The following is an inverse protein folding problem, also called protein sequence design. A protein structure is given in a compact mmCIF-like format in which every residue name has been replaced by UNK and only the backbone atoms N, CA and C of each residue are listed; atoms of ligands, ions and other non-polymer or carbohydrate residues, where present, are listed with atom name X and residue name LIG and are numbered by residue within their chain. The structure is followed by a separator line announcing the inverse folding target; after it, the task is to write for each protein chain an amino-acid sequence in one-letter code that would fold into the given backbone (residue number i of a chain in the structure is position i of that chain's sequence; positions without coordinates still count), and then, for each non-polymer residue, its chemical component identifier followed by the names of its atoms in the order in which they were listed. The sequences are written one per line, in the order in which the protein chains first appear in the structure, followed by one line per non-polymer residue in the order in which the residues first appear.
data_IF_868150359813
#
_entry.id   IF_868150359813
#
_cell.length_a   1.000
_cell.length_b   1.000
_cell.length_c   1.000
_cell.angle_alpha   90.00
_cell.angle_beta   90.00
_cell.angle_gamma   90.00
#
_symmetry.space_group_name_H-M   'P 1'
#
loop_
_entity.id
_entity.type
_entity.pdbx_description
1 polymer ?
#
# COMPACT_ATOMS: atom_id res chain seq x y z
N UNK A 1 12.41 7.29 -12.47
CA UNK A 1 12.24 8.02 -11.05
C UNK A 1 11.14 8.61 -10.44
N UNK A 2 11.00 9.78 -11.36
CA UNK A 2 9.99 11.09 -11.07
C UNK A 2 8.28 10.43 -11.36
N UNK A 3 8.37 9.54 -11.70
CA UNK A 3 6.73 9.00 -12.28
C UNK A 3 6.70 7.88 -10.60
N UNK A 4 7.14 7.66 -9.79
CA UNK A 4 7.42 6.82 -8.64
C UNK A 4 7.59 7.39 -7.33
N UNK A 5 8.18 9.04 -7.42
CA UNK A 5 8.52 9.64 -6.47
C UNK A 5 7.12 10.24 -5.87
N UNK A 6 6.41 11.20 -6.55
CA UNK A 6 5.33 12.06 -6.99
C UNK A 6 4.34 10.99 -6.10
N UNK A 7 3.56 10.21 -6.68
CA UNK A 7 2.96 9.35 -5.84
C UNK A 7 3.50 9.28 -4.54
N UNK A 8 4.59 8.71 -4.41
CA UNK A 8 5.16 8.02 -3.26
C UNK A 8 5.16 9.12 -2.73
N UNK A 9 5.72 10.26 -2.52
CA UNK A 9 5.38 11.43 -1.77
C UNK A 9 3.67 11.66 -1.24
N UNK A 10 2.90 11.51 -1.59
CA UNK A 10 2.02 11.92 -1.18
C UNK A 10 1.27 10.57 -0.10
N UNK A 11 1.45 9.54 -0.48
CA UNK A 11 1.51 8.01 0.14
C UNK A 11 2.26 8.55 1.70
N UNK A 12 3.54 8.90 1.74
CA UNK A 12 4.61 9.46 2.89
C UNK A 12 3.66 10.47 3.86
N UNK A 13 3.11 11.41 3.08
CA UNK A 13 1.95 12.14 3.76
C UNK A 13 0.75 11.84 4.20
N UNK A 14 0.60 11.07 3.60
CA UNK A 14 -1.30 10.36 4.03
C UNK A 14 -0.77 9.18 4.86
N UNK A 15 0.52 8.91 5.03
CA UNK A 15 0.76 7.60 6.25
C UNK A 15 0.86 8.42 7.25
N UNK A 16 1.80 9.70 7.28
CA UNK A 16 1.85 10.57 8.49
C UNK A 16 0.41 10.89 9.21
N UNK A 17 -0.12 11.48 8.18
CA UNK A 17 -1.65 11.90 8.53
C UNK A 17 -2.79 10.31 9.17
N UNK A 18 -2.61 9.37 8.82
CA UNK A 18 -3.46 8.26 9.50
C UNK A 18 -2.65 8.02 10.62
N UNK A 19 -1.41 8.39 10.90
CA UNK A 19 -1.06 8.31 11.97
C UNK A 19 -1.05 9.44 13.10
N UNK A 20 -1.27 10.56 12.88
CA UNK A 20 -1.88 11.14 13.17
C UNK A 20 -3.73 11.18 13.63
N UNK A 21 -4.70 10.57 12.76
CA UNK A 21 -5.72 10.23 13.25
C UNK A 21 -5.80 9.20 13.97
N UNK A 22 -4.86 7.92 14.07
CA UNK A 22 -5.48 6.93 14.57
C UNK A 22 -5.40 7.19 16.30
N UNK A 23 -3.54 8.43 16.51
CA UNK A 23 -3.75 8.91 17.96
C UNK A 23 -4.94 9.67 18.39
N UNK A 24 -5.52 10.73 17.55
CA UNK A 24 -6.33 11.89 18.20
C UNK A 24 -7.84 10.97 18.34
N UNK A 25 -8.33 9.48 17.48
CA UNK A 25 -9.58 8.83 17.41
C UNK A 25 -9.44 8.20 18.60
N UNK A 26 -8.00 7.19 19.05
CA UNK A 26 -8.35 6.59 19.89
C UNK A 26 -8.44 7.28 21.73
N UNK A 27 -7.79 8.55 21.45
CA UNK A 27 -7.90 9.41 22.65
C UNK A 27 -9.35 10.09 22.55
N UNK A 28 -9.72 10.53 21.90
CA UNK A 28 -11.28 10.72 22.11
C UNK A 28 -12.55 9.52 22.11
N UNK A 29 -12.29 8.48 22.03
CA UNK A 29 -12.77 7.63 22.07
C UNK A 29 -12.61 6.81 23.22
N UNK A 30 -11.38 7.01 24.41
CA UNK A 30 -11.08 6.16 24.86
C UNK A 30 -10.20 4.70 24.80
N UNK A 31 -10.09 4.71 23.64
CA UNK A 31 -9.90 3.01 23.09
C UNK A 31 -8.44 2.75 23.98
N UNK A 32 -8.65 1.69 24.57
CA UNK A 32 -7.11 0.91 25.10
C UNK A 32 -6.77 -0.53 24.27
N UNK A 33 -7.41 -1.00 23.40
CA UNK A 33 -7.22 -1.64 22.41
C UNK A 33 -6.32 -1.96 21.54
N UNK A 34 -5.84 -3.63 20.70
CA UNK A 34 -5.36 -3.29 19.78
C UNK A 34 -6.46 -3.56 18.54
N UNK A 35 -6.08 -2.43 17.27
CA UNK A 35 -7.06 -2.33 16.03
C UNK A 35 -6.08 -2.56 14.86
N UNK A 36 -6.44 -2.61 14.00
CA UNK A 36 -5.76 -2.74 12.52
C UNK A 36 -5.59 -1.15 12.06
N UNK A 37 -5.78 -0.43 12.61
CA UNK A 37 -5.72 1.37 12.16
C UNK A 37 -4.46 1.53 13.04
N UNK A 38 -3.61 0.61 14.28
CA UNK A 38 -2.32 1.21 14.79
C UNK A 38 -1.53 1.09 13.52
N UNK A 39 -1.52 0.28 12.62
CA UNK A 39 -0.41 -0.29 11.82
C UNK A 39 -0.95 0.31 10.36
N UNK A 40 -1.44 1.03 10.23
CA UNK A 40 -1.68 1.21 8.64
C UNK A 40 -1.03 2.49 8.45
N UNK A 41 -0.80 3.51 9.23
CA UNK A 41 -0.16 4.27 8.76
C UNK A 41 1.41 3.58 8.29
N UNK A 42 1.79 2.81 8.61
CA UNK A 42 3.07 1.77 8.14
C UNK A 42 3.30 1.23 6.92
N UNK A 43 2.09 0.72 6.71
CA UNK A 43 1.62 0.29 5.58
C UNK A 43 1.97 1.17 4.64
N UNK A 44 1.35 2.31 4.72
CA UNK A 44 1.20 3.52 3.72
C UNK A 44 2.22 3.96 3.68
N UNK A 45 3.58 3.98 4.48
CA UNK A 45 4.37 4.48 4.10
C UNK A 45 5.50 3.64 3.69
N UNK A 46 5.10 2.12 4.15
CA UNK A 46 5.95 1.49 3.64
C UNK A 46 5.37 0.49 2.03
N UNK A 47 4.51 0.36 1.63
CA UNK A 47 4.22 0.09 0.31
C UNK A 47 3.44 1.09 -0.50
N UNK A 48 3.40 2.35 -0.08
CA UNK A 48 3.02 3.91 -0.32
C UNK A 48 4.46 4.06 -1.50
N UNK A 49 5.33 4.13 -0.48
CA UNK A 49 6.88 5.02 -0.92
C UNK A 49 8.06 4.18 -0.87
N UNK A 50 7.98 3.39 0.11
CA UNK A 50 9.21 3.07 0.48
C UNK A 50 9.76 1.83 -0.41
N UNK A 51 8.48 0.73 -0.69
CA UNK A 51 9.33 -0.70 -1.61
C UNK A 51 9.16 0.27 -3.10
N UNK A 52 7.97 0.87 -3.47
CA UNK A 52 7.86 1.58 -5.23
C UNK A 52 9.32 1.96 -5.46
N UNK A 53 10.45 2.80 -4.11
CA UNK A 53 11.44 3.68 -4.26
C UNK A 53 12.50 2.30 -4.37
N UNK A 54 12.73 1.64 -3.45
CA UNK A 54 13.24 0.54 -3.89
C UNK A 54 13.54 -0.12 -4.89
N UNK A 55 12.24 -0.44 -5.24
CA UNK A 55 11.98 -1.18 -6.79
C UNK A 55 12.61 -0.32 -7.62
N UNK A 56 12.19 1.20 -7.85
CA UNK A 56 12.59 1.53 -8.79
C UNK A 56 14.25 2.17 -8.34
N UNK A 57 14.89 2.10 -7.84
CA UNK A 57 16.06 2.46 -7.41
C UNK A 57 17.15 1.06 -8.11
N UNK A 58 16.38 -0.35 -7.72
CA UNK A 58 17.35 -1.45 -8.29
C UNK A 58 17.26 -1.48 -9.81
N UNK A 59 16.03 -1.01 -10.37
CA UNK A 59 16.33 -0.84 -11.99
C UNK A 59 17.01 0.04 -12.25
N UNK A 60 17.20 1.35 -11.30
CA UNK A 60 18.13 2.26 -11.93
C UNK A 60 19.14 1.83 -11.88
N UNK A 61 19.93 1.03 -10.62
CA UNK A 61 21.01 0.58 -10.48
C UNK A 61 21.69 0.00 -11.23
N UNK A 62 21.00 -1.01 -12.03
CA UNK A 62 21.53 -1.93 -13.15
C UNK A 62 21.18 -1.38 -14.35
N UNK A 63 20.65 0.11 -14.76
CA UNK A 63 20.80 0.65 -15.68
C UNK A 63 19.34 0.17 -16.97
N UNK A 64 18.06 -0.16 -16.07
CA UNK A 64 17.03 -0.94 -16.84
C UNK A 64 15.97 -0.12 -16.39
N UNK A 65 15.20 -0.13 -18.17
CA UNK A 65 13.95 0.91 -17.72
C UNK A 65 13.39 0.04 -16.59
N UNK A 66 12.14 1.18 -16.32
CA UNK A 66 11.26 0.92 -14.94
C UNK A 66 10.12 0.17 -15.78
N UNK A 67 9.52 -0.88 -14.60
CA UNK A 67 8.22 -1.90 -15.00
C UNK A 67 7.31 -0.61 -15.80
N UNK A 68 6.31 -1.17 -16.34
CA UNK A 68 5.34 -0.96 -17.55
C UNK A 68 4.11 0.17 -16.73
N UNK A 69 3.64 1.18 -17.37
CA UNK A 69 2.90 1.78 -16.56
C UNK A 69 1.81 1.69 -15.76
N UNK A 70 1.40 0.49 -16.50
CA UNK A 70 0.39 -0.83 -16.32
C UNK A 70 0.71 -1.29 -14.97
N UNK A 71 1.43 -1.97 -15.04
CA UNK A 71 1.82 -2.99 -13.75
C UNK A 71 2.59 -1.48 -12.41
N UNK A 72 2.72 -0.46 -12.80
CA UNK A 72 2.68 0.32 -11.67
C UNK A 72 1.33 0.88 -11.05
N UNK A 73 0.41 0.55 -12.22
CA UNK A 73 -1.00 1.27 -12.02
C UNK A 73 -2.03 0.53 -10.96
N UNK A 74 -1.80 -0.88 -11.31
CA UNK A 74 -2.24 -2.27 -10.79
C UNK A 74 -1.65 -1.95 -9.16
N UNK A 75 -0.30 -1.90 -9.26
CA UNK A 75 0.53 -1.78 -7.52
C UNK A 75 -0.35 -0.61 -6.72
N UNK A 76 0.04 0.42 -7.48
CA UNK A 76 -0.51 1.49 -6.99
C UNK A 76 -2.52 1.17 -6.13
N UNK A 77 -3.30 1.00 -7.35
CA UNK A 77 -4.80 0.52 -7.42
C UNK A 77 -4.44 -0.12 -5.75
N UNK A 78 -3.90 -1.36 -5.82
CA UNK A 78 -3.70 -2.74 -4.42
C UNK A 78 -3.45 -1.95 -3.15
N UNK A 79 -2.62 -0.79 -3.14
CA UNK A 79 -2.48 0.16 -2.18
C UNK A 79 -3.28 0.68 -1.67
N UNK A 80 -3.68 1.53 -2.90
CA UNK A 80 -4.86 2.05 -2.13
C UNK A 80 -5.63 1.68 -1.44
N UNK A 81 -6.75 0.63 -2.27
CA UNK A 81 -7.54 -0.31 -2.02
C UNK A 81 -7.37 -0.74 -0.41
N UNK A 82 -6.26 -1.46 -0.37
CA UNK A 82 -5.80 -2.01 1.13
C UNK A 82 -5.46 -0.63 2.09
N UNK A 83 -5.05 0.20 1.81
CA UNK A 83 -5.13 1.52 3.09
C UNK A 83 -6.80 1.51 3.27
N UNK A 84 -7.64 1.47 2.35
CA UNK A 84 -8.80 2.22 2.37
C UNK A 84 -9.41 0.93 3.80
N UNK A 85 -9.22 -0.44 3.50
CA UNK A 85 -9.71 -1.49 3.46
C UNK A 85 -9.18 -1.38 5.35
N UNK A 86 -7.96 -1.45 5.38
CA UNK A 86 -7.52 -1.07 6.59
C UNK A 86 -8.21 -0.08 7.43
N UNK A 87 -8.53 1.11 6.79
CA UNK A 87 -8.71 2.17 7.11
C UNK A 87 -10.18 2.21 7.91
N UNK A 88 -10.51 1.56 7.21
CA UNK A 88 -12.38 1.51 7.39
C UNK A 88 -12.88 0.57 8.54
N UNK A 89 -11.80 -0.50 8.83
CA UNK A 89 -12.52 -2.21 9.61
C UNK A 89 -11.65 -1.36 10.44
N UNK A 90 -10.61 -0.39 10.92
CA UNK A 90 -9.98 -0.13 11.87
C UNK A 90 -11.00 1.41 12.54
N UNK A 91 -10.92 2.16 12.08
CA UNK A 91 -11.99 3.00 12.39
C UNK A 91 -13.15 2.26 12.69
N UNK A 92 -13.81 1.45 12.40
CA UNK A 92 -15.24 0.79 13.12
C UNK A 92 -14.48 -0.12 13.97
N UNK A 93 -13.64 -0.35 14.45
CA UNK A 93 -12.94 -1.48 15.30
C UNK A 93 -13.14 -0.07 16.45
N UNK A 94 -12.62 1.08 16.32
CA UNK A 94 -11.75 1.93 17.69
C UNK A 94 -12.98 2.22 17.77
N UNK A 95 -14.41 2.99 16.96
CA UNK A 95 -15.87 3.30 17.22
C UNK A 95 -16.44 2.13 17.87
N UNK A 96 -15.87 1.18 18.01
CA UNK A 96 -16.76 0.12 18.49
C UNK A 96 -17.98 -0.54 18.25
N UNK A 97 -18.36 -0.21 16.79
CA UNK A 97 -19.58 0.07 15.74
C UNK A 97 -19.90 -1.55 15.63
N UNK A 98 -20.71 -1.82 15.63
CA UNK A 98 -21.32 -3.38 15.19
C UNK A 98 -21.41 -3.47 13.26
N UNK A 99 -21.35 -4.10 12.70
CA UNK A 99 -21.22 -4.40 11.53
C UNK A 99 -22.50 -5.64 11.51
N UNK A 100 -22.94 -5.26 10.19
CA UNK A 100 -23.78 -6.20 9.73
C UNK A 100 -23.09 -7.33 8.91
N UNK A 101 -23.29 -8.88 9.08
CA UNK A 101 -22.44 -9.85 8.78
C UNK A 101 -22.12 -9.54 6.94
N UNK A 102 -22.94 -8.78 6.56
CA UNK A 102 -23.05 -8.76 4.54
C UNK A 102 -21.72 -7.53 4.39
N UNK A 103 -21.42 -6.73 5.58
CA UNK A 103 -20.59 -5.44 5.33
C UNK A 103 -18.92 -6.10 5.77
N UNK A 104 -19.44 -6.71 7.10
CA UNK A 104 -18.30 -7.26 7.17
C UNK A 104 -17.31 -8.01 6.35
N UNK A 105 -18.18 -9.40 5.57
CA UNK A 105 -17.73 -10.33 4.43
C UNK A 105 -17.61 -9.07 3.49
N UNK A 106 -18.46 -7.87 3.29
CA UNK A 106 -17.69 -7.31 2.04
C UNK A 106 -16.37 -6.44 2.27
N UNK A 107 -15.78 -5.83 3.49
CA UNK A 107 -14.89 -5.23 3.61
C UNK A 107 -13.59 -6.44 4.05
N UNK A 108 -13.77 -7.65 3.95
CA UNK A 108 -12.63 -8.64 4.16
C UNK A 108 -12.70 -9.21 2.78
N UNK A 109 -13.83 -8.93 1.62
CA UNK A 109 -13.48 -9.21 0.60
C UNK A 109 -12.56 -8.51 -0.40
N UNK A 110 -12.62 -7.01 -0.25
CA UNK A 110 -12.30 -5.91 -0.82
C UNK A 110 -10.71 -6.27 -0.34
N UNK A 111 -10.44 -6.45 1.23
CA UNK A 111 -9.29 -6.73 1.71
C UNK A 111 -8.41 -7.71 0.81
N UNK A 112 -8.91 -8.59 0.78
CA UNK A 112 -8.46 -10.03 0.20
C UNK A 112 -8.02 -9.70 -1.45
N UNK A 113 -8.83 -9.01 -1.90
CA UNK A 113 -8.91 -8.19 -3.36
C UNK A 113 -7.52 -7.73 -3.56
N UNK A 114 -7.59 -6.49 -2.88
CA UNK A 114 -6.15 -5.61 -2.48
C UNK A 114 -5.26 -6.05 -2.28
N UNK A 115 -4.84 -7.08 -1.11
CA UNK A 115 -4.27 -8.33 -1.26
C UNK A 115 -3.43 -8.54 -2.00
N UNK A 116 -3.95 -9.41 -3.29
CA UNK A 116 -4.09 -9.93 -3.96
C UNK A 116 -3.44 -9.44 -5.68
N UNK A 117 -3.64 -8.32 -5.25
CA UNK A 117 -3.13 -6.84 -6.55
C UNK A 117 -2.02 -6.79 -6.37
N UNK A 118 -1.94 -6.17 -5.03
CA UNK A 118 -0.62 -5.73 -4.53
C UNK A 118 0.61 -6.58 -4.13
N UNK A 119 0.48 -8.24 -4.25
CA UNK A 119 1.22 -9.08 -3.45
C UNK A 119 1.60 -10.09 -5.38
N UNK A 120 0.37 -10.09 -6.52
CA UNK A 120 0.97 -10.13 -7.90
C UNK A 120 2.05 -9.28 -8.59
N UNK A 121 1.25 -7.79 -8.09
CA UNK A 121 2.07 -6.98 -9.20
C UNK A 121 3.70 -6.80 -8.48
N UNK A 122 3.59 -6.98 -6.93
CA UNK A 122 5.16 -6.47 -6.39
C UNK A 122 5.73 -7.85 -6.74
N UNK A 123 5.31 -9.14 -6.70
CA UNK A 123 6.21 -10.45 -7.27
C UNK A 123 6.68 -10.31 -8.36
N UNK A 124 5.75 -9.84 -9.66
CA UNK A 124 6.19 -9.62 -10.88
C UNK A 124 7.18 -8.32 -10.86
N UNK A 125 7.28 -7.50 -9.83
CA UNK A 125 8.43 -6.62 -10.37
C UNK A 125 9.70 -7.03 -10.04
N UNK A 126 9.48 -7.50 -9.11
CA UNK A 126 10.44 -8.20 -7.92
C UNK A 126 11.28 -9.43 -9.25
N UNK A 127 10.33 -9.81 -9.31
CA UNK A 127 10.76 -10.89 -10.65
C UNK A 127 11.35 -10.58 -12.17
N UNK A 128 11.17 -9.22 -12.28
CA UNK A 128 11.81 -8.70 -13.61
C UNK A 128 13.02 -7.81 -13.29
N UNK A 129 13.42 -7.65 -11.82
CA UNK A 129 14.32 -7.57 -10.85
C UNK A 129 15.51 -8.55 -10.74
N UNK A 130 15.09 -9.48 -10.93
CA UNK A 130 15.83 -10.69 -10.12
C UNK A 130 16.82 -11.50 -11.53
N UNK A 131 15.57 -11.34 -12.05
CA UNK A 131 15.52 -13.08 -13.26
C UNK A 131 15.52 -12.64 -14.58
N UNK A 132 14.74 -11.26 -14.87
CA UNK A 132 14.78 -11.06 -15.84
C UNK A 132 16.01 -10.60 -16.77
N UNK A 133 16.56 -11.24 -17.76
CA UNK A 133 17.68 -10.86 -18.57
C UNK A 133 17.65 -8.65 -18.78
N UNK A 134 18.52 -8.00 -18.82
CA UNK A 134 18.73 -6.71 -19.33
C UNK A 134 18.51 -7.10 -20.78
N UNK A 135 17.54 -6.25 -21.61
CA UNK A 135 17.56 -6.32 -22.81
C UNK A 135 19.02 -5.63 -23.89
N UNK A 136 19.60 -6.24 -23.49
CA UNK A 136 21.13 -5.40 -24.82
C UNK A 136 20.06 -4.57 -25.59
N UNK A 137 20.66 -3.22 -25.59
CA UNK A 137 19.67 -2.61 -26.86
C UNK A 137 20.94 -2.52 -27.76
N UNK A 138 20.50 -2.96 -29.32
CA UNK A 138 21.10 -3.17 -30.11
C UNK A 138 22.01 -1.28 -30.65
N UNK A 139 23.31 -1.48 -30.73
CA UNK A 139 24.04 -0.19 -30.45
C UNK A 139 23.50 0.37 -32.30
#
# INVERSE_FOLDING_TARGET
MKKVLKPGFWFLVVGLAIGVYYRELTRWTAFTGTTILSVTHGHAILLGFVLPLLVAMGFEVQKRSLPSPKLWMIYYVGVVLDLLMMLTRGTVQVLQMTLSRGLDASISGFAGLSHGLLGISLCVMVYQLAFKKAHENPS
#
